data_IF_777685291035
#
_entry.id   IF_777685291035
#
_cell.length_a   1.000
_cell.length_b   1.000
_cell.length_c   1.000
_cell.angle_alpha   90.00
_cell.angle_beta   90.00
_cell.angle_gamma   90.00
#
_symmetry.space_group_name_H-M   'P 1'
#
loop_
_entity.id
_entity.type
_entity.pdbx_description
1 polymer ?
#
# COMPACT_ATOMS: atom_id res chain seq x y z
N UNK A 1 -18.15 -3.62 8.01
CA UNK A 1 -16.85 -4.22 8.69
C UNK A 1 -15.39 -3.06 8.68
N UNK A 2 -14.97 -4.04 9.80
CA UNK A 2 -13.18 -2.92 9.62
C UNK A 2 -12.04 -3.57 9.13
N UNK A 3 -11.52 -3.68 8.38
CA UNK A 3 -10.14 -4.40 8.01
C UNK A 3 -9.00 -3.49 8.58
N UNK A 4 -8.34 -4.10 9.41
CA UNK A 4 -6.84 -3.58 9.46
C UNK A 4 -5.50 -4.08 8.83
N UNK A 5 -5.10 -3.71 7.93
CA UNK A 5 -4.03 -4.63 7.13
C UNK A 5 -2.66 -3.86 7.52
N UNK A 6 -1.64 -4.90 8.07
CA UNK A 6 -0.30 -4.34 8.39
C UNK A 6 0.82 -4.58 7.40
N UNK A 7 1.30 -4.19 6.96
CA UNK A 7 2.25 -4.71 5.77
C UNK A 7 3.36 -4.05 4.60
N UNK A 8 4.31 -4.15 4.76
CA UNK A 8 5.16 -3.14 3.19
C UNK A 8 4.77 -3.16 1.78
N UNK A 9 3.88 -1.72 2.00
CA UNK A 9 3.96 -1.36 0.16
C UNK A 9 5.44 -1.33 -0.05
N UNK A 10 5.25 -1.91 -1.67
CA UNK A 10 6.70 -2.23 -2.33
C UNK A 10 6.47 -2.13 -3.47
N UNK A 11 8.04 -0.79 -3.86
CA UNK A 11 7.80 -0.53 -5.35
C UNK A 11 8.88 -1.70 -6.20
N UNK A 12 7.72 -2.41 -6.85
CA UNK A 12 8.48 -2.88 -7.84
C UNK A 12 8.97 -2.72 -9.15
N UNK A 13 10.13 -2.66 -9.33
CA UNK A 13 10.69 -1.98 -10.47
C UNK A 13 11.12 -3.22 -11.75
N UNK A 14 10.50 -2.36 -12.79
CA UNK A 14 10.52 -3.36 -14.16
C UNK A 14 11.54 -2.27 -15.03
N UNK A 15 11.49 -2.59 -16.18
CA UNK A 15 12.32 -2.47 -17.40
C UNK A 15 11.28 -1.12 -17.99
N UNK A 16 9.66 -1.45 -17.64
CA UNK A 16 8.74 -0.51 -18.57
C UNK A 16 8.76 0.95 -17.31
N UNK A 17 8.95 0.49 -16.44
CA UNK A 17 8.67 1.73 -14.85
C UNK A 17 8.45 0.94 -13.90
N UNK A 18 8.16 1.21 -13.14
CA UNK A 18 7.59 1.31 -11.59
C UNK A 18 6.30 1.13 -11.11
N UNK A 19 6.18 0.00 -10.23
CA UNK A 19 4.55 -0.28 -10.09
C UNK A 19 4.39 -0.27 -8.53
N UNK A 20 3.16 -0.13 -8.21
CA UNK A 20 2.66 -0.43 -6.53
C UNK A 20 2.45 -2.14 -6.63
N UNK A 21 3.78 -2.48 -5.63
CA UNK A 21 3.19 -3.63 -5.35
C UNK A 21 2.84 -3.81 -3.81
N UNK A 22 3.09 -5.72 -3.14
CA UNK A 22 3.39 -5.34 -1.55
C UNK A 22 1.59 -6.37 -1.67
N UNK A 23 1.53 -7.40 -0.70
CA UNK A 23 0.27 -7.50 -0.12
C UNK A 23 -0.37 -6.97 -0.10
N UNK A 24 -0.08 -5.84 1.21
CA UNK A 24 -0.86 -4.88 1.36
C UNK A 24 -1.86 -3.99 0.11
N UNK A 25 -0.93 -3.38 -0.57
CA UNK A 25 -1.89 -2.91 -2.08
C UNK A 25 -3.14 -3.77 -2.57
N UNK A 26 -2.79 -5.03 -2.58
CA UNK A 26 -3.84 -6.11 -3.15
C UNK A 26 -5.06 -6.32 -2.06
N UNK A 27 -4.39 -6.55 -1.03
CA UNK A 27 -5.92 -7.03 0.01
C UNK A 27 -6.45 -5.78 0.45
N UNK A 28 -5.88 -4.72 0.36
CA UNK A 28 -6.21 -3.48 0.88
C UNK A 28 -7.18 -2.82 -0.15
N UNK A 29 -6.65 -2.79 -1.50
CA UNK A 29 -7.53 -2.45 -2.39
C UNK A 29 -9.38 -3.51 -2.65
N UNK A 30 -8.91 -4.82 -2.41
CA UNK A 30 -9.68 -5.86 -2.54
C UNK A 30 -10.81 -5.69 -1.73
N UNK A 31 -10.21 -5.03 -0.41
CA UNK A 31 -11.51 -4.87 0.30
C UNK A 31 -12.19 -3.40 0.65
N UNK A 32 -11.68 -2.90 0.38
CA UNK A 32 -11.82 -1.74 0.16
C UNK A 32 -12.63 -1.59 -0.73
N UNK A 33 -13.00 -2.31 -1.59
CA UNK A 33 -14.01 -2.67 -3.05
C UNK A 33 -14.80 -3.30 -2.76
N UNK A 34 -14.90 -4.13 -2.05
CA UNK A 34 -15.99 -5.18 -1.42
C UNK A 34 -16.86 -4.43 -0.43
N UNK A 35 -16.59 -3.05 0.01
CA UNK A 35 -17.40 -2.14 1.07
C UNK A 35 -16.83 -2.29 2.31
N UNK A 36 -15.59 -2.82 2.74
CA UNK A 36 -15.14 -2.52 3.82
C UNK A 36 -14.77 -1.23 4.05
N UNK A 37 -14.40 -1.05 5.30
CA UNK A 37 -13.47 0.41 5.45
C UNK A 37 -12.26 -0.48 6.27
N UNK A 38 -10.91 0.44 5.03
CA UNK A 38 -9.67 -0.18 5.25
C UNK A 38 -8.85 1.12 6.09
N UNK A 39 -7.70 0.59 6.66
CA UNK A 39 -6.79 0.89 7.41
C UNK A 39 -5.45 0.44 6.92
N UNK A 40 -4.82 0.60 6.87
CA UNK A 40 -3.39 -0.03 6.44
C UNK A 40 -1.96 0.68 6.97
N UNK A 41 -1.17 -0.19 7.44
CA UNK A 41 -0.29 0.10 8.31
C UNK A 41 0.85 -0.17 7.70
N UNK A 42 2.15 0.95 6.74
CA UNK A 42 3.01 0.31 6.31
C UNK A 42 4.16 1.52 6.39
N UNK A 43 5.52 0.95 6.26
CA UNK A 43 6.47 1.70 5.89
C UNK A 43 6.79 2.44 4.25
N UNK A 44 6.77 3.01 4.04
CA UNK A 44 6.99 2.88 2.55
C UNK A 44 7.28 4.63 1.93
N UNK A 45 7.67 4.91 0.98
CA UNK A 45 7.97 6.44 0.52
C UNK A 45 6.54 6.90 0.34
N UNK A 46 6.93 8.33 0.86
CA UNK A 46 5.11 8.79 0.74
C UNK A 46 4.26 9.27 -0.50
N UNK A 47 5.38 9.19 -1.61
CA UNK A 47 4.61 9.56 -3.07
C UNK A 47 4.10 7.97 -2.95
N UNK A 48 4.34 6.84 -2.91
CA UNK A 48 3.82 5.67 -3.10
C UNK A 48 2.56 5.23 -2.20
N UNK A 49 2.39 5.76 -1.07
CA UNK A 49 0.93 5.60 -0.33
C UNK A 49 -0.26 6.21 -1.19
N UNK A 50 0.31 7.42 -1.67
CA UNK A 50 -0.80 8.31 -2.17
C UNK A 50 -1.96 7.33 -3.20
N UNK A 51 -1.23 6.53 -3.49
CA UNK A 51 -2.49 5.16 -4.28
C UNK A 51 -2.98 4.78 -3.55
N UNK A 52 -3.02 4.18 -2.57
CA UNK A 52 -3.66 3.33 -1.19
C UNK A 52 -4.81 4.94 -1.13
N UNK A 53 -4.42 5.97 -0.73
CA UNK A 53 -4.94 6.85 -0.27
C UNK A 53 -6.30 7.28 -1.29
N UNK A 54 -5.76 7.24 -2.69
CA UNK A 54 -6.51 7.45 -3.80
C UNK A 54 -7.79 6.13 -4.00
N UNK A 55 -7.80 5.15 -3.50
CA UNK A 55 -8.38 3.99 -3.25
C UNK A 55 -9.38 3.85 -1.91
N UNK A 56 -9.52 5.14 -1.62
CA UNK A 56 -10.19 5.36 -0.60
C UNK A 56 -9.78 4.60 0.90
N UNK A 57 -8.26 4.37 1.16
CA UNK A 57 -7.81 3.78 2.06
C UNK A 57 -7.35 4.47 3.10
N UNK A 58 -7.39 4.48 4.33
CA UNK A 58 -6.56 4.84 5.61
C UNK A 58 -5.05 4.59 5.73
N UNK A 59 -4.66 5.33 5.54
CA UNK A 59 -2.82 4.79 5.42
C UNK A 59 -1.96 5.30 6.86
N UNK A 60 -1.78 4.66 7.26
CA UNK A 60 -0.79 5.24 8.81
C UNK A 60 0.24 4.78 7.84
N UNK A 61 1.27 5.88 7.70
CA UNK A 61 2.74 5.47 6.93
C UNK A 61 3.43 5.59 8.05
N UNK A 62 4.46 4.73 8.57
CA UNK A 62 5.43 5.33 9.52
C UNK A 62 6.80 5.88 8.74
N UNK A 63 7.65 6.70 9.61
CA UNK A 63 9.01 6.95 8.83
C UNK A 63 9.78 5.76 8.63
N UNK A 64 10.83 5.66 7.38
CA UNK A 64 11.77 5.01 7.24
C UNK A 64 12.34 5.56 6.48
N UNK A 65 13.77 4.90 6.51
CA UNK A 65 15.09 5.51 5.61
C UNK A 65 15.17 4.82 4.21
N UNK A 66 14.55 3.24 3.93
CA UNK A 66 14.82 2.58 3.37
C UNK A 66 13.03 1.96 2.71
N UNK A 67 12.78 2.03 1.34
CA UNK A 67 11.70 1.32 1.38
C UNK A 67 12.01 -0.18 0.57
N UNK A 68 10.45 -0.66 0.68
CA UNK A 68 10.80 -2.04 0.23
C UNK A 68 10.80 -2.26 -1.56
N UNK A 69 11.53 -3.15 -2.34
CA UNK A 69 11.40 -2.96 -3.48
C UNK A 69 11.45 -4.51 -4.06
N UNK A 70 10.97 -4.86 -5.37
CA UNK A 70 11.26 -6.25 -5.98
C UNK A 70 11.66 -6.45 -7.30
N UNK A 71 11.69 -6.98 -8.00
CA UNK A 71 12.82 -6.83 -9.31
C UNK A 71 12.35 -8.10 -10.26
#
# INVERSE_FOLDING_TARGET
MHIAIVGHLTRDISPDGNTIGGAVSFSGVTARRLGAEVTVLTRAHPKDVRFLESEGIHVINLPTDVYTTFH
#
